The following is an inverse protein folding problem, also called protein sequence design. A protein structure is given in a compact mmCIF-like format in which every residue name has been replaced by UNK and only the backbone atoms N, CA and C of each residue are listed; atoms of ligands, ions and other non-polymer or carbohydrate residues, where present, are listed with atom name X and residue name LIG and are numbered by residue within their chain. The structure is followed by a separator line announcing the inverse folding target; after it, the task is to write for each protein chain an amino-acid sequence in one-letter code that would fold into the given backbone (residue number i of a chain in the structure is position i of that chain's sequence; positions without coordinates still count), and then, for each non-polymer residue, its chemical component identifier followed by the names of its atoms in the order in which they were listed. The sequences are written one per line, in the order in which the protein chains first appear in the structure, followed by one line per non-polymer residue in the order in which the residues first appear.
data_IF_402590029617
#
_entry.id   IF_402590029617
#
_cell.length_a   1.000
_cell.length_b   1.000
_cell.length_c   1.000
_cell.angle_alpha   90.00
_cell.angle_beta   90.00
_cell.angle_gamma   90.00
#
_symmetry.space_group_name_H-M   'P 1'
#
loop_
_entity.id
_entity.type
_entity.pdbx_description
1 polymer ?
#
# COMPACT_ATOMS: atom_id res chain seq x y z
N UNK A 1 17.87 -1.03 -19.66
CA UNK A 1 18.39 -1.09 -17.66
C UNK A 1 16.89 -0.92 -17.58
N UNK A 2 17.10 -2.62 -16.89
CA UNK A 2 15.75 -2.72 -16.09
C UNK A 2 16.01 -2.47 -14.59
N UNK A 3 15.14 -1.42 -14.24
CA UNK A 3 15.33 -0.96 -12.76
C UNK A 3 14.72 -1.75 -11.87
N UNK A 4 14.81 -2.97 -11.36
CA UNK A 4 14.26 -3.79 -10.52
C UNK A 4 13.69 -2.31 -9.01
N UNK A 5 12.30 -2.41 -9.20
CA UNK A 5 11.85 -1.17 -8.25
C UNK A 5 12.17 -1.90 -6.43
N UNK A 6 12.73 -1.72 -6.05
CA UNK A 6 13.31 -2.54 -4.65
C UNK A 6 12.39 -2.04 -3.69
N UNK A 7 11.37 -2.64 -3.74
CA UNK A 7 9.83 -2.37 -2.53
C UNK A 7 10.52 -2.46 -1.06
N UNK A 8 10.77 -1.13 -0.50
CA UNK A 8 10.72 -1.07 1.06
C UNK A 8 9.72 -1.05 1.58
N UNK A 9 8.42 -2.44 1.55
CA UNK A 9 7.52 -2.38 2.45
C UNK A 9 8.14 -3.28 3.75
N UNK A 10 8.79 -1.73 4.41
CA UNK A 10 9.40 -2.73 5.83
C UNK A 10 8.02 -2.36 6.79
N UNK A 11 7.13 -3.73 6.98
CA UNK A 11 6.79 -3.85 8.59
C UNK A 11 5.57 -4.42 8.35
N UNK A 12 5.37 -5.25 8.12
CA UNK A 12 4.07 -6.54 8.48
C UNK A 12 5.08 -7.98 8.49
N UNK A 13 6.12 -7.84 9.67
CA UNK A 13 7.02 -8.73 9.66
C UNK A 13 6.51 -9.79 10.82
N UNK A 14 5.40 -10.78 11.35
CA UNK A 14 4.56 -11.46 12.19
C UNK A 14 5.22 -12.43 11.64
N UNK A 15 5.92 -12.79 11.92
CA UNK A 15 6.63 -14.22 11.78
C UNK A 15 5.99 -15.25 12.86
N UNK A 16 4.62 -15.75 12.39
CA UNK A 16 4.23 -16.79 12.43
C UNK A 16 4.52 -18.11 11.69
N UNK A 17 5.15 -18.83 11.84
CA UNK A 17 5.46 -20.05 11.09
C UNK A 17 4.39 -21.00 10.89
N UNK A 18 3.27 -20.95 10.50
CA UNK A 18 2.40 -21.95 9.84
C UNK A 18 2.60 -22.16 8.52
N UNK A 19 2.86 -23.80 8.87
CA UNK A 19 2.79 -24.70 7.62
C UNK A 19 2.15 -24.64 6.78
N UNK A 20 2.72 -24.03 5.33
CA UNK A 20 1.73 -23.32 3.94
C UNK A 20 1.74 -24.53 2.96
N UNK A 21 0.59 -25.31 3.20
CA UNK A 21 0.36 -25.91 1.94
C UNK A 21 -0.36 -24.62 1.22
N UNK A 22 0.45 -24.23 0.15
CA UNK A 22 0.17 -22.77 -0.59
C UNK A 22 -0.65 -22.84 -1.80
N UNK A 23 -1.85 -23.01 -0.98
CA UNK A 23 -2.97 -22.39 -2.01
C UNK A 23 -2.64 -20.90 -1.93
N UNK A 24 -2.17 -20.47 -3.45
CA UNK A 24 -1.50 -18.84 -3.29
C UNK A 24 -3.07 -18.29 -3.32
N UNK A 25 -3.48 -17.85 -1.97
CA UNK A 25 -4.62 -16.91 -1.76
C UNK A 25 -4.20 -15.86 -2.75
N UNK A 26 -5.30 -15.42 -3.25
CA UNK A 26 -5.28 -13.95 -4.19
C UNK A 26 -4.53 -12.73 -3.08
N UNK A 27 -3.94 -12.02 -3.46
CA UNK A 27 -3.80 -10.85 -2.03
C UNK A 27 -5.29 -9.87 -1.90
N UNK A 28 -5.10 -9.68 -1.24
CA UNK A 28 -6.75 -8.53 -0.44
C UNK A 28 -6.73 -7.47 -1.27
N UNK A 29 -5.76 -6.79 -1.49
CA UNK A 29 -5.34 -5.79 -2.68
C UNK A 29 -4.30 -5.60 -3.19
N UNK A 30 -3.93 -5.06 -4.10
CA UNK A 30 -2.86 -4.80 -4.99
C UNK A 30 -2.83 -3.40 -5.25
N UNK A 31 -1.33 -2.85 -5.56
CA UNK A 31 -1.28 -1.44 -5.48
C UNK A 31 0.18 -0.92 -6.50
N UNK A 32 0.29 -0.09 -7.43
CA UNK A 32 1.21 0.34 -8.09
C UNK A 32 1.68 2.12 -8.07
N UNK A 33 2.67 2.33 -7.71
CA UNK A 33 2.90 3.69 -8.10
C UNK A 33 3.52 4.05 -9.16
N UNK A 34 3.01 5.65 -9.56
CA UNK A 34 3.55 6.28 -10.82
C UNK A 34 4.15 7.33 -10.35
N UNK A 35 4.94 8.22 -10.89
CA UNK A 35 5.26 9.50 -10.30
C UNK A 35 4.96 10.44 -12.00
N UNK A 36 4.42 11.80 -11.39
CA UNK A 36 3.93 12.43 -11.80
C UNK A 36 4.18 14.34 -12.16
N UNK A 37 4.23 14.56 -12.96
CA UNK A 37 4.49 16.27 -13.01
C UNK A 37 6.29 16.71 -13.64
N UNK A 38 6.34 17.84 -13.78
CA UNK A 38 7.36 18.11 -13.75
C UNK A 38 8.50 17.62 -12.64
N UNK A 39 9.55 16.66 -13.15
CA UNK A 39 11.03 16.41 -11.79
C UNK A 39 9.53 15.38 -10.61
N UNK A 40 9.26 15.08 -11.11
CA UNK A 40 8.15 13.95 -10.11
C UNK A 40 7.52 14.27 -8.66
N UNK A 41 7.42 15.88 -8.92
CA UNK A 41 6.54 16.22 -7.88
C UNK A 41 5.06 15.83 -7.40
N UNK A 42 4.14 14.92 -8.44
CA UNK A 42 3.50 14.11 -7.86
C UNK A 42 3.89 12.63 -7.87
N UNK A 43 2.52 12.17 -7.06
CA UNK A 43 2.71 10.34 -7.05
C UNK A 43 1.15 10.23 -7.32
N UNK A 44 0.99 9.14 -8.45
CA UNK A 44 -0.07 8.62 -8.78
C UNK A 44 -0.04 6.78 -7.95
N UNK A 45 -0.93 6.97 -7.01
CA UNK A 45 -1.01 5.32 -6.46
C UNK A 45 -2.45 4.80 -7.26
N UNK A 46 -2.56 2.99 -7.47
CA UNK A 46 -3.46 2.72 -8.36
C UNK A 46 -3.55 1.61 -7.79
N UNK A 47 -4.98 1.73 -7.09
CA UNK A 47 -5.27 0.64 -5.83
C UNK A 47 -6.23 -0.29 -6.65
N UNK A 48 -6.51 -2.03 -6.48
CA UNK A 48 -7.15 -3.06 -6.90
C UNK A 48 -7.20 -3.76 -5.41
N UNK A 49 -8.34 -3.30 -5.47
CA UNK A 49 -8.96 -4.51 -4.33
C UNK A 49 -10.23 -4.85 -4.66
N UNK A 50 -10.12 -6.66 -3.39
CA UNK A 50 -11.36 -7.56 -3.68
C UNK A 50 -12.32 -6.70 -3.00
N UNK A 51 -11.96 -6.04 -1.67
CA UNK A 51 -13.17 -5.28 -0.78
C UNK A 51 -13.40 -4.12 -1.13
N UNK A 52 -13.85 -3.37 -0.45
CA UNK A 52 -13.74 -2.07 -0.50
C UNK A 52 -13.13 -1.58 1.16
N UNK A 53 -13.18 -2.56 2.24
CA UNK A 53 -12.55 -2.59 3.50
C UNK A 53 -11.15 -2.43 3.43
N UNK A 54 -10.14 -3.27 2.53
CA UNK A 54 -9.57 -3.98 1.73
C UNK A 54 -8.53 -2.18 1.44
N UNK A 55 -9.87 -1.66 0.38
CA UNK A 55 -9.00 -0.33 0.06
C UNK A 55 -9.17 0.71 1.35
N UNK A 56 -10.27 0.98 1.68
CA UNK A 56 -10.02 1.68 3.19
C UNK A 56 -9.18 1.86 3.68
N UNK A 57 -8.49 -0.04 4.34
CA UNK A 57 -7.74 -0.04 5.25
C UNK A 57 -6.12 0.75 4.86
N UNK A 58 -5.87 0.20 3.36
CA UNK A 58 -4.53 1.03 2.75
C UNK A 58 -5.05 1.92 2.35
N UNK A 59 -5.79 3.34 2.72
CA UNK A 59 -5.87 4.21 2.85
C UNK A 59 -5.50 4.89 3.60
N UNK A 60 -5.97 4.64 4.52
CA UNK A 60 -5.86 4.89 6.59
C UNK A 60 -4.46 4.43 6.75
N UNK A 61 -3.89 3.46 6.62
CA UNK A 61 -2.47 3.23 6.44
C UNK A 61 -1.58 4.37 5.84
N UNK A 62 -1.75 4.31 4.20
CA UNK A 62 -0.68 5.38 3.74
C UNK A 62 -1.14 6.71 3.87
N UNK A 63 -2.24 7.03 4.09
CA UNK A 63 -2.25 8.30 4.64
C UNK A 63 -2.20 8.78 6.11
N UNK A 64 -2.19 8.03 7.25
CA UNK A 64 -1.88 8.59 8.35
C UNK A 64 -0.96 9.36 8.45
N UNK A 65 -0.05 9.82 8.25
CA UNK A 65 0.68 10.91 8.83
C UNK A 65 0.28 11.95 7.92
N UNK A 66 -0.84 12.36 7.78
CA UNK A 66 -1.36 13.71 7.16
C UNK A 66 -2.06 14.16 8.22
N UNK A 67 -2.60 13.46 9.09
CA UNK A 67 -3.15 13.87 10.38
C UNK A 67 -2.68 15.14 10.85
N UNK A 68 -1.68 15.56 11.19
CA UNK A 68 -1.11 16.50 11.55
C UNK A 68 -1.17 17.84 10.73
N UNK A 69 -1.29 17.66 9.35
CA UNK A 69 -1.63 18.54 8.23
C UNK A 69 -3.26 19.21 8.33
N UNK A 70 -3.79 18.38 8.44
CA UNK A 70 -5.33 17.83 7.86
C UNK A 70 -5.74 18.24 9.46
N UNK A 71 -5.70 17.95 10.42
CA UNK A 71 -6.31 18.09 12.20
C UNK A 71 -6.87 16.88 12.03
N UNK A 72 -7.07 15.90 11.19
CA UNK A 72 -8.30 14.83 11.48
C UNK A 72 -7.72 13.53 10.67
N UNK A 73 -7.35 11.94 11.51
CA UNK A 73 -7.25 11.18 10.83
C UNK A 73 -7.85 11.03 9.31
N UNK A 74 -7.06 10.95 8.09
CA UNK A 74 -7.87 10.45 7.00
C UNK A 74 -8.60 8.76 7.07
N UNK A 75 -9.39 8.65 6.42
CA UNK A 75 -10.56 7.27 6.35
C UNK A 75 -10.69 6.76 7.90
N UNK A 76 -10.81 7.36 8.41
CA UNK A 76 -11.41 6.50 9.98
C UNK A 76 -12.34 5.26 9.60
#
# INVERSE_FOLDING_TARGET
MSEQLHMPFSGFGGHARVKSNRCMTKPPFIASCSLFGPEGVGLVVRVAAMTTESAYRFLQHQLAGMEPFIGVPPYC
#
